data_IF_354629348059
#
_entry.id   IF_354629348059
#
_cell.length_a   1.000
_cell.length_b   1.000
_cell.length_c   1.000
_cell.angle_alpha   90.00
_cell.angle_beta   90.00
_cell.angle_gamma   90.00
#
_symmetry.space_group_name_H-M   'P 1'
#
loop_
_entity.id
_entity.type
_entity.pdbx_description
1 polymer ?
#
# COMPACT_ATOMS: atom_id res chain seq x y z
N UNK A 1 37.31 3.28 26.83
CA UNK A 1 37.69 2.95 25.16
C UNK A 1 36.84 2.03 24.70
N UNK A 2 37.09 0.77 25.46
CA UNK A 2 37.10 -0.70 24.89
C UNK A 2 35.22 -1.30 24.40
N UNK A 3 34.53 -0.44 25.27
CA UNK A 3 33.18 -0.69 25.24
C UNK A 3 32.69 0.03 23.81
N UNK A 4 33.22 1.17 24.09
CA UNK A 4 32.14 2.11 22.70
C UNK A 4 32.97 1.58 21.63
N UNK A 5 34.09 0.85 21.35
CA UNK A 5 34.72 0.37 20.34
C UNK A 5 34.18 -1.10 19.92
N UNK A 6 33.85 -1.83 21.09
CA UNK A 6 33.06 -3.28 20.93
C UNK A 6 31.38 -2.91 20.21
N UNK A 7 30.98 -1.89 21.30
CA UNK A 7 29.02 -1.04 21.18
C UNK A 7 29.19 -1.19 18.84
N UNK A 8 30.37 0.09 18.34
CA UNK A 8 30.39 0.13 17.20
C UNK A 8 30.84 -1.02 16.01
N UNK A 9 31.73 -2.25 16.82
CA UNK A 9 31.98 -3.00 15.75
C UNK A 9 29.97 -3.95 16.17
N UNK A 10 29.58 -4.56 17.27
CA UNK A 10 28.40 -4.44 17.03
C UNK A 10 27.09 -4.40 16.19
N UNK A 11 27.49 -2.92 16.40
CA UNK A 11 26.19 -2.18 15.31
C UNK A 11 26.43 -2.27 13.86
N UNK A 12 27.87 -2.14 13.48
CA UNK A 12 28.29 -2.51 12.03
C UNK A 12 28.35 -4.07 11.67
N UNK A 13 28.14 -4.80 12.52
CA UNK A 13 27.82 -5.92 12.14
C UNK A 13 26.47 -6.56 12.11
N UNK A 14 25.46 -5.77 12.70
CA UNK A 14 24.07 -6.09 12.41
C UNK A 14 23.72 -5.06 11.24
N UNK A 15 24.13 -3.95 10.56
CA UNK A 15 24.10 -3.41 9.38
C UNK A 15 24.78 -4.19 8.26
N UNK A 16 25.70 -5.03 8.32
CA UNK A 16 26.56 -5.60 7.39
C UNK A 16 25.85 -7.50 7.63
N UNK A 17 25.37 -7.74 8.49
CA UNK A 17 24.17 -9.09 7.76
C UNK A 17 22.85 -8.53 7.65
N UNK A 18 22.24 -7.74 8.29
CA UNK A 18 20.57 -7.33 7.45
C UNK A 18 20.89 -6.84 6.35
N UNK A 19 21.75 -6.01 5.37
CA UNK A 19 22.71 -6.07 4.15
C UNK A 19 22.82 -7.10 3.04
N UNK A 20 23.42 -7.89 3.99
CA UNK A 20 23.85 -9.19 3.11
C UNK A 20 22.38 -10.05 3.01
N UNK A 21 21.28 -9.75 3.78
CA UNK A 21 19.72 -10.53 3.94
C UNK A 21 18.57 -10.24 2.98
N UNK A 22 19.04 -8.81 2.28
CA UNK A 22 18.43 -8.07 1.19
C UNK A 22 18.43 -8.96 -0.07
N UNK A 23 16.73 -9.09 -0.46
CA UNK A 23 16.76 -10.20 -1.59
C UNK A 23 16.68 -9.56 -2.55
N UNK A 24 16.13 -10.16 -3.53
CA UNK A 24 16.85 -9.44 -5.02
C UNK A 24 15.75 -7.98 -5.26
N UNK A 25 16.65 -7.09 -5.85
CA UNK A 25 16.26 -6.16 -6.52
C UNK A 25 15.34 -6.05 -7.84
N UNK A 26 14.63 -7.32 -8.05
CA UNK A 26 14.21 -7.91 -9.60
C UNK A 26 12.43 -7.44 -8.77
N UNK A 27 11.65 -6.96 -9.58
CA UNK A 27 10.47 -5.95 -9.13
C UNK A 27 9.52 -6.34 -10.37
N UNK A 28 8.63 -7.22 -10.15
CA UNK A 28 7.12 -7.13 -10.76
C UNK A 28 6.00 -6.03 -10.30
N UNK A 29 6.32 -4.98 -11.23
CA UNK A 29 4.49 -4.07 -10.78
C UNK A 29 3.61 -3.76 -11.82
N UNK A 30 2.19 -4.12 -11.76
CA UNK A 30 1.11 -3.62 -12.86
C UNK A 30 1.48 -2.08 -13.36
N UNK A 31 1.07 -2.38 -14.53
CA UNK A 31 1.18 -0.82 -15.45
C UNK A 31 0.21 -0.64 -15.67
N UNK A 32 -0.49 -1.24 -16.66
CA UNK A 32 -2.12 -0.52 -16.81
C UNK A 32 -2.95 -1.87 -16.61
N UNK A 33 -4.38 -1.68 -16.79
CA UNK A 33 -5.43 -2.36 -17.09
C UNK A 33 -6.29 -2.10 -17.76
N UNK A 34 -7.64 -2.77 -18.39
CA UNK A 34 -8.54 -2.51 -19.05
C UNK A 34 -9.36 -4.08 -18.42
N UNK A 35 -11.17 -2.74 -18.12
CA UNK A 35 -12.06 -4.11 -18.21
C UNK A 35 -12.90 -3.68 -19.29
N UNK A 36 -13.49 -4.95 -19.53
CA UNK A 36 -14.50 -5.42 -20.35
C UNK A 36 -15.60 -5.65 -20.12
N UNK A 37 -16.70 -5.06 -20.00
CA UNK A 37 -18.69 -5.96 -19.15
C UNK A 37 -18.68 -6.47 -20.68
N UNK A 38 -19.10 -7.55 -20.54
CA UNK A 38 -20.23 -8.56 -21.21
C UNK A 38 -21.32 -9.17 -20.62
N UNK A 39 -22.43 -9.35 -21.06
CA UNK A 39 -23.63 -9.64 -20.19
C UNK A 39 -23.63 -10.82 -19.23
N UNK A 40 -22.42 -11.69 -19.57
CA UNK A 40 -22.17 -12.83 -18.19
C UNK A 40 -20.94 -13.55 -18.73
N UNK A 41 -19.97 -12.15 -18.49
CA UNK A 41 -18.46 -12.55 -18.69
C UNK A 41 -17.57 -11.33 -18.15
N UNK A 42 -16.61 -10.81 -17.19
CA UNK A 42 -16.21 -10.05 -16.81
C UNK A 42 -14.65 -10.39 -18.19
N UNK A 43 -14.18 -9.75 -18.77
CA UNK A 43 -12.54 -9.89 -19.22
C UNK A 43 -11.60 -8.83 -19.10
N UNK A 44 -10.71 -8.92 -18.22
CA UNK A 44 -9.53 -7.97 -18.03
C UNK A 44 -8.38 -8.51 -18.35
N UNK A 45 -7.92 -7.61 -19.28
CA UNK A 45 -6.64 -7.30 -19.73
C UNK A 45 -5.59 -6.56 -19.09
N UNK A 46 -4.37 -6.69 -19.36
CA UNK A 46 -3.10 -5.88 -18.05
C UNK A 46 -1.95 -6.10 -18.57
N UNK A 47 -0.96 -5.20 -18.00
CA UNK A 47 0.64 -5.37 -18.55
C UNK A 47 0.98 -5.42 -17.10
N UNK A 48 2.09 -6.03 -16.78
CA UNK A 48 3.34 -6.56 -15.69
C UNK A 48 4.51 -5.67 -16.38
N UNK A 49 5.05 -4.83 -15.08
CA UNK A 49 6.64 -4.77 -15.73
C UNK A 49 7.36 -5.55 -14.77
N UNK A 50 8.55 -6.12 -15.16
CA UNK A 50 9.49 -7.09 -14.83
C UNK A 50 10.90 -6.15 -14.86
N UNK A 51 11.86 -5.58 -13.64
CA UNK A 51 12.23 -4.55 -13.71
C UNK A 51 13.43 -5.34 -13.01
N UNK A 52 14.86 -5.66 -13.97
CA UNK A 52 15.78 -5.57 -13.19
C UNK A 52 16.73 -4.57 -12.81
N UNK A 53 17.01 -3.93 -11.64
CA UNK A 53 17.60 -2.76 -10.92
C UNK A 53 19.01 -3.14 -10.64
N UNK A 54 19.24 -4.05 -10.70
CA UNK A 54 20.73 -4.49 -10.58
C UNK A 54 21.59 -3.91 -11.63
N UNK A 55 23.16 -3.33 -11.54
CA UNK A 55 23.76 -2.72 -12.64
C UNK A 55 24.42 -3.81 -13.10
N UNK A 56 24.49 -4.81 -12.59
CA UNK A 56 25.91 -6.13 -12.93
C UNK A 56 25.64 -7.04 -12.72
N UNK A 57 24.08 -7.79 -12.46
CA UNK A 57 23.68 -8.70 -12.04
C UNK A 57 22.57 -9.05 -12.99
N UNK A 58 22.39 -10.16 -13.70
CA UNK A 58 21.10 -10.40 -14.48
C UNK A 58 20.83 -11.70 -13.40
N UNK A 59 19.13 -11.73 -13.77
CA UNK A 59 18.42 -12.51 -12.67
C UNK A 59 17.78 -13.29 -13.76
N UNK A 60 17.09 -14.37 -13.17
CA UNK A 60 16.58 -15.51 -14.05
C UNK A 60 14.79 -15.60 -13.38
N UNK A 61 14.01 -15.72 -14.15
CA UNK A 61 12.83 -15.79 -13.66
C UNK A 61 12.14 -17.65 -14.17
N UNK A 62 12.75 -18.03 -13.33
CA UNK A 62 11.76 -19.72 -13.54
C UNK A 62 10.27 -20.15 -13.62
N UNK A 63 10.37 -18.94 -13.13
CA UNK A 63 8.49 -19.12 -12.72
C UNK A 63 8.21 -18.11 -12.62
N UNK A 64 6.46 -17.74 -12.82
CA UNK A 64 5.80 -16.69 -12.77
C UNK A 64 4.69 -17.36 -12.76
N UNK A 65 3.27 -16.97 -11.79
CA UNK A 65 2.01 -17.25 -12.06
C UNK A 65 1.39 -16.14 -11.24
N UNK A 66 0.09 -16.09 -11.80
CA UNK A 66 -0.97 -15.34 -11.19
C UNK A 66 -2.03 -16.06 -10.05
N UNK A 67 -3.34 -15.59 -9.08
CA UNK A 67 -3.60 -16.06 -8.88
C UNK A 67 -4.76 -15.37 -8.44
N UNK A 68 -6.27 -15.02 -8.96
CA UNK A 68 -7.23 -14.24 -8.94
C UNK A 68 -8.30 -14.08 -7.52
N UNK A 69 -8.46 -13.32 -6.72
CA UNK A 69 -9.44 -13.52 -5.82
C UNK A 69 -10.39 -12.37 -6.19
N UNK A 70 -11.95 -12.95 -6.09
CA UNK A 70 -12.59 -11.65 -6.50
C UNK A 70 -13.56 -11.01 -4.82
N UNK A 71 -13.92 -9.53 -4.98
CA UNK A 71 -14.57 -9.42 -3.59
C UNK A 71 -15.81 -8.24 -4.19
N UNK A 72 -17.16 -8.58 -3.06
CA UNK A 72 -18.43 -8.15 -3.93
C UNK A 72 -19.28 -8.41 -2.64
N UNK A 73 -20.56 -8.45 -2.66
CA UNK A 73 -21.46 -8.43 -1.76
C UNK A 73 -21.83 -9.83 -1.81
N UNK A 74 -22.32 -10.42 -2.63
CA UNK A 74 -22.72 -12.06 -2.61
C UNK A 74 -21.24 -12.73 -2.71
N UNK A 75 -21.65 -14.17 -2.44
CA UNK A 75 -21.30 -15.35 -2.81
C UNK A 75 -20.49 -15.36 -4.29
N UNK A 76 -19.07 -15.09 -4.87
CA UNK A 76 -19.06 -15.61 -5.91
C UNK A 76 -17.83 -16.94 -6.16
N UNK A 77 -18.17 -17.88 -5.19
CA UNK A 77 -17.36 -19.11 -5.32
C UNK A 77 -18.13 -20.17 -6.93
N UNK A 78 -18.80 -19.56 -7.26
CA UNK A 78 -19.58 -20.49 -8.56
C UNK A 78 -18.90 -19.65 -9.74
N UNK A 79 -17.86 -18.79 -9.71
CA UNK A 79 -17.58 -18.34 -10.95
C UNK A 79 -16.20 -18.94 -11.41
N UNK A 80 -16.34 -18.92 -12.64
CA UNK A 80 -14.92 -19.75 -13.36
C UNK A 80 -14.48 -18.35 -13.67
N UNK A 81 -12.68 -18.67 -13.38
CA UNK A 81 -11.76 -17.87 -13.50
C UNK A 81 -11.04 -18.87 -14.45
N UNK A 82 -10.57 -17.83 -15.35
CA UNK A 82 -9.53 -18.26 -16.64
C UNK A 82 -8.33 -17.24 -16.11
N UNK A 83 -6.78 -17.68 -16.30
CA UNK A 83 -5.84 -16.88 -15.85
C UNK A 83 -5.11 -16.67 -16.96
N UNK A 84 -4.53 -15.90 -18.06
CA UNK A 84 -3.39 -16.54 -19.03
C UNK A 84 -2.28 -15.41 -18.83
N UNK A 85 -1.38 -15.73 -18.83
CA UNK A 85 0.08 -14.81 -19.38
C UNK A 85 1.14 -15.21 -20.46
N UNK A 86 1.23 -13.88 -20.91
CA UNK A 86 1.98 -13.98 -22.40
C UNK A 86 2.45 -13.10 -22.23
N UNK A 87 4.04 -13.50 -22.15
CA UNK A 87 5.15 -12.83 -21.95
C UNK A 87 5.86 -11.98 -23.38
N UNK A 88 6.15 -11.08 -23.24
CA UNK A 88 6.55 -10.19 -24.41
C UNK A 88 7.91 -9.87 -24.35
N UNK A 89 9.00 -10.81 -24.36
CA UNK A 89 10.04 -10.82 -24.68
C UNK A 89 10.35 -10.81 -25.96
N UNK A 90 11.53 -9.52 -25.58
CA UNK A 90 11.69 -8.78 -27.23
C UNK A 90 12.95 -9.92 -28.00
N UNK A 91 13.11 -10.71 -26.99
CA UNK A 91 14.65 -11.83 -27.78
C UNK A 91 13.86 -13.12 -27.83
N UNK A 92 12.75 -13.34 -27.38
CA UNK A 92 12.10 -14.88 -27.11
C UNK A 92 10.60 -14.77 -27.80
N UNK A 93 10.09 -15.96 -28.73
CA UNK A 93 9.13 -16.14 -29.01
C UNK A 93 8.31 -16.92 -28.39
N UNK A 94 7.16 -16.92 -27.85
CA UNK A 94 6.26 -17.48 -26.45
C UNK A 94 5.92 -18.96 -27.44
N UNK A 95 5.70 -19.94 -26.18
CA UNK A 95 5.10 -20.71 -26.53
C UNK A 95 3.74 -21.19 -26.69
N UNK A 96 3.33 -22.11 -27.64
CA UNK A 96 2.50 -22.31 -28.18
C UNK A 96 1.47 -23.03 -27.06
N UNK A 97 1.63 -23.41 -25.94
CA UNK A 97 1.55 -24.08 -25.06
C UNK A 97 0.72 -23.06 -23.76
N UNK A 98 1.44 -21.53 -24.01
CA UNK A 98 0.80 -20.51 -22.66
C UNK A 98 1.42 -20.74 -21.69
N UNK A 99 2.67 -21.75 -21.62
CA UNK A 99 3.54 -22.13 -20.31
C UNK A 99 4.53 -21.15 -20.33
N UNK A 100 4.73 -20.49 -19.07
CA UNK A 100 6.08 -20.12 -18.95
C UNK A 100 7.15 -20.70 -19.11
N UNK A 101 8.22 -19.79 -20.04
CA UNK A 101 9.58 -20.19 -20.31
C UNK A 101 10.38 -19.20 -19.38
N UNK A 102 11.50 -20.24 -18.87
CA UNK A 102 12.32 -19.25 -17.96
C UNK A 102 13.25 -18.07 -18.63
N UNK A 103 13.08 -17.29 -18.07
CA UNK A 103 13.63 -15.83 -18.68
C UNK A 103 14.49 -15.08 -18.20
N UNK A 104 16.02 -14.58 -18.48
CA UNK A 104 16.87 -14.15 -17.92
C UNK A 104 16.34 -12.26 -18.36
N UNK A 105 16.37 -12.19 -17.07
CA UNK A 105 16.10 -10.09 -17.18
C UNK A 105 17.88 -9.57 -16.49
N UNK A 106 18.38 -9.05 -18.09
CA UNK A 106 19.77 -8.50 -18.08
C UNK A 106 19.89 -7.05 -17.18
N UNK A 107 20.77 -6.61 -16.81
CA UNK A 107 21.62 -6.13 -15.67
C UNK A 107 20.92 -4.73 -16.48
N UNK A 108 20.12 -4.23 -15.38
CA UNK A 108 19.68 -2.65 -15.37
C UNK A 108 18.54 -2.56 -16.83
N UNK A 109 17.69 -3.58 -16.87
CA UNK A 109 16.66 -3.77 -18.02
C UNK A 109 15.31 -4.02 -17.39
N UNK A 110 14.62 -4.02 -18.04
CA UNK A 110 13.29 -4.33 -18.05
C UNK A 110 12.65 -5.26 -19.33
N UNK A 111 11.53 -6.18 -18.75
CA UNK A 111 10.24 -6.74 -19.89
C UNK A 111 9.36 -6.83 -19.58
N UNK A 112 8.07 -6.77 -20.74
CA UNK A 112 6.92 -6.84 -19.79
C UNK A 112 6.00 -7.83 -20.23
N UNK A 113 4.88 -8.43 -19.30
CA UNK A 113 4.20 -9.75 -19.41
C UNK A 113 2.53 -9.10 -19.48
N UNK A 114 2.01 -9.77 -20.44
CA UNK A 114 0.51 -9.25 -20.44
C UNK A 114 0.04 -10.23 -19.77
N UNK A 115 -1.37 -10.30 -19.15
CA UNK A 115 -2.30 -11.18 -18.31
C UNK A 115 -3.46 -10.93 -19.16
N UNK A 116 -4.41 -11.98 -18.93
CA UNK A 116 -6.04 -11.78 -19.09
C UNK A 116 -6.55 -12.17 -17.87
N UNK A 117 -7.56 -11.95 -17.72
CA UNK A 117 -8.63 -12.84 -17.02
C UNK A 117 -9.94 -13.15 -17.39
N UNK A 118 -10.34 -14.11 -17.20
CA UNK A 118 -11.92 -14.09 -18.41
C UNK A 118 -12.76 -14.43 -16.58
N UNK A 119 -14.05 -14.17 -16.74
CA UNK A 119 -14.72 -14.03 -15.23
C UNK A 119 -15.96 -14.63 -15.46
N UNK A 120 -16.38 -15.53 -16.15
CA UNK A 120 -18.01 -16.06 -16.52
C UNK A 120 -18.87 -16.69 -15.41
N UNK A 121 -19.71 -16.34 -15.18
CA UNK A 121 -21.29 -17.29 -14.66
C UNK A 121 -22.05 -17.79 -15.42
N UNK A 122 -22.32 -18.56 -16.15
CA UNK A 122 -23.17 -18.90 -16.81
C UNK A 122 -24.82 -18.35 -15.77
N UNK A 123 -25.14 -18.53 -14.52
CA UNK A 123 -26.06 -17.85 -14.11
C UNK A 123 -26.41 -16.81 -13.29
N UNK A 124 -25.42 -15.79 -13.72
CA UNK A 124 -25.49 -14.06 -13.04
C UNK A 124 -26.00 -13.48 -14.59
N UNK A 125 -27.46 -12.92 -14.49
CA UNK A 125 -27.53 -12.10 -15.81
C UNK A 125 -26.94 -10.51 -16.08
N UNK A 126 -26.39 -10.27 -14.28
CA UNK A 126 -25.57 -8.81 -14.46
C UNK A 126 -24.39 -9.58 -13.30
N UNK A 127 -23.59 -9.68 -13.90
CA UNK A 127 -22.28 -9.84 -13.36
C UNK A 127 -21.78 -9.02 -12.54
N UNK A 128 -21.60 -7.92 -13.44
CA UNK A 128 -20.98 -6.33 -12.67
C UNK A 128 -21.98 -5.77 -11.83
N UNK A 129 -22.65 -6.01 -11.67
CA UNK A 129 -23.49 -5.73 -10.36
C UNK A 129 -22.66 -6.40 -9.06
N UNK A 130 -22.37 -7.95 -9.44
CA UNK A 130 -21.72 -8.54 -7.86
C UNK A 130 -20.62 -8.87 -7.69
N UNK A 131 -19.74 -8.08 -8.76
CA UNK A 131 -18.01 -8.11 -8.16
C UNK A 131 -17.49 -6.44 -8.65
N UNK A 132 -17.04 -6.30 -7.25
CA UNK A 132 -16.33 -4.82 -7.29
C UNK A 132 -15.44 -4.65 -7.36
N UNK A 133 -14.27 -5.71 -6.97
CA UNK A 133 -12.62 -5.74 -7.39
C UNK A 133 -12.13 -6.89 -7.73
N UNK A 134 -11.10 -7.15 -8.27
CA UNK A 134 -10.43 -8.13 -8.48
C UNK A 134 -9.05 -7.98 -8.03
N UNK A 135 -8.82 -8.85 -6.90
CA UNK A 135 -7.13 -8.86 -6.17
C UNK A 135 -6.37 -10.21 -6.79
N UNK A 136 -5.06 -9.44 -7.81
CA UNK A 136 -4.18 -10.09 -8.57
C UNK A 136 -3.00 -10.72 -7.71
N UNK A 137 -2.98 -11.58 -6.89
CA UNK A 137 -1.28 -12.13 -6.58
C UNK A 137 -0.51 -12.49 -7.72
N UNK A 138 0.85 -11.97 -7.65
CA UNK A 138 1.98 -12.81 -8.61
C UNK A 138 2.57 -13.12 -7.82
N UNK A 139 3.06 -14.22 -7.94
CA UNK A 139 4.19 -15.15 -7.80
C UNK A 139 5.52 -15.56 -8.69
N UNK A 140 6.51 -14.76 -8.10
CA UNK A 140 7.48 -15.50 -8.84
C UNK A 140 8.71 -16.18 -8.11
N UNK A 141 9.96 -16.31 -8.93
CA UNK A 141 10.73 -16.99 -8.53
C UNK A 141 11.40 -16.33 -9.08
N UNK A 142 12.58 -15.23 -8.02
CA UNK A 142 13.87 -14.76 -8.67
C UNK A 142 15.12 -16.06 -7.85
N UNK A 143 15.84 -15.99 -9.28
CA UNK A 143 16.82 -16.76 -9.37
C UNK A 143 18.41 -16.30 -9.86
N UNK A 144 19.26 -16.17 -9.07
CA UNK A 144 20.37 -15.70 -9.06
C UNK A 144 21.47 -15.51 -8.21
N UNK A 145 22.65 -14.44 -8.08
CA UNK A 145 23.67 -14.79 -7.18
C UNK A 145 22.98 -14.84 -5.14
N UNK A 146 21.92 -14.56 -5.10
CA UNK A 146 21.39 -14.64 -3.84
C UNK A 146 20.44 -15.74 -3.80
N UNK A 147 20.80 -16.83 -4.36
CA UNK A 147 20.00 -18.22 -4.37
C UNK A 147 18.80 -18.06 -5.11
N UNK A 148 17.95 -19.00 -4.70
CA UNK A 148 16.34 -18.87 -5.17
C UNK A 148 15.37 -18.07 -4.03
N UNK A 149 14.90 -17.10 -4.46
CA UNK A 149 13.83 -16.66 -3.66
C UNK A 149 12.53 -16.19 -3.86
N UNK A 150 11.51 -16.80 -3.35
CA UNK A 150 10.09 -17.04 -3.48
C UNK A 150 9.40 -15.49 -3.39
N UNK A 151 8.84 -14.73 -4.02
CA UNK A 151 7.96 -13.31 -4.14
C UNK A 151 7.12 -13.24 -4.19
N UNK A 152 6.00 -12.24 -3.48
CA UNK A 152 4.34 -12.54 -4.07
C UNK A 152 4.56 -10.94 -4.12
N UNK A 153 3.83 -10.60 -4.93
CA UNK A 153 3.34 -9.28 -5.03
C UNK A 153 1.69 -9.39 -4.78
N UNK A 154 0.63 -8.42 -4.73
CA UNK A 154 -0.91 -8.19 -5.44
C UNK A 154 -1.17 -6.34 -5.31
N UNK A 155 -2.26 -7.01 -6.10
CA UNK A 155 -2.94 -5.64 -6.18
C UNK A 155 -3.76 -5.81 -7.02
N UNK A 156 -4.87 -4.62 -6.56
CA UNK A 156 -6.27 -4.65 -6.97
C UNK A 156 -6.45 -3.80 -8.36
N UNK A 157 -8.01 -4.56 -8.65
CA UNK A 157 -8.06 -4.10 -9.81
C UNK A 157 -9.91 -3.67 -9.98
N UNK A 158 -10.55 -2.27 -10.17
CA UNK A 158 -11.23 -2.10 -10.01
C UNK A 158 -12.22 -2.47 -10.96
N UNK A 159 -13.59 -3.14 -10.70
CA UNK A 159 -14.06 -3.57 -11.78
C UNK A 159 -15.41 -2.97 -11.95
N UNK A 160 -15.87 -2.50 -10.92
CA UNK A 160 -17.09 -1.67 -10.77
C UNK A 160 -16.62 -0.32 -10.01
N UNK A 161 -16.86 0.96 -10.42
CA UNK A 161 -16.84 2.05 -9.98
C UNK A 161 -17.73 3.13 -9.83
N UNK A 162 -17.99 3.56 -8.18
CA UNK A 162 -19.47 4.17 -7.78
C UNK A 162 -19.75 5.36 -8.74
N UNK A 163 -20.56 5.80 -9.17
CA UNK A 163 -21.20 6.84 -10.13
C UNK A 163 -20.98 7.82 -9.23
N UNK A 164 -20.83 8.41 -9.89
CA UNK A 164 -20.32 10.18 -9.96
C UNK A 164 -21.99 10.85 -9.55
N UNK A 165 -22.91 10.24 -9.29
CA UNK A 165 -24.17 10.84 -9.15
C UNK A 165 -24.38 12.90 -8.84
N UNK A 166 -25.03 13.48 -9.50
CA UNK A 166 -24.76 15.23 -9.31
C UNK A 166 -25.62 15.52 -7.82
N UNK A 167 -24.93 15.52 -6.69
CA UNK A 167 -25.54 16.39 -5.47
C UNK A 167 -26.90 16.28 -4.74
N UNK A 168 -27.37 15.29 -4.96
CA UNK A 168 -28.98 15.39 -4.23
C UNK A 168 -28.98 14.22 -3.12
N UNK A 169 -28.07 13.64 -2.90
CA UNK A 169 -27.87 12.58 -2.05
C UNK A 169 -26.65 13.14 -0.99
N UNK A 170 -25.71 13.58 -0.73
CA UNK A 170 -24.48 13.73 -0.12
C UNK A 170 -24.93 14.73 1.17
N UNK A 171 -24.91 13.81 2.12
CA UNK A 171 -25.26 14.36 3.29
C UNK A 171 -23.84 15.24 4.22
N UNK A 172 -23.62 16.61 4.11
CA UNK A 172 -22.66 16.92 4.87
C UNK A 172 -22.69 16.48 6.18
N UNK A 173 -21.67 16.03 7.16
CA UNK A 173 -21.86 15.93 8.51
C UNK A 173 -20.97 17.15 9.23
N UNK A 174 -22.14 17.87 9.92
CA UNK A 174 -21.73 19.14 10.47
C UNK A 174 -21.37 19.49 11.79
N UNK A 175 -19.89 19.83 11.90
CA UNK A 175 -19.79 19.81 13.13
C UNK A 175 -19.67 21.46 13.79
N UNK A 176 -18.74 21.64 14.75
CA UNK A 176 -18.64 23.00 15.21
C UNK A 176 -17.98 23.91 14.46
N UNK A 177 -16.78 23.10 14.09
CA UNK A 177 -16.07 23.98 13.09
C UNK A 177 -16.00 24.00 11.24
N UNK A 178 -16.91 22.70 10.87
CA UNK A 178 -17.13 22.71 9.03
C UNK A 178 -18.09 21.89 9.47
N UNK A 179 -18.21 21.66 7.92
CA UNK A 179 -18.98 20.74 7.04
C UNK A 179 -18.31 20.11 6.60
N UNK A 180 -18.54 18.68 6.88
CA UNK A 180 -17.55 17.49 5.98
C UNK A 180 -18.22 16.60 5.35
N UNK A 181 -18.25 16.12 4.29
CA UNK A 181 -18.31 15.26 3.33
C UNK A 181 -17.33 13.92 2.88
N UNK A 182 -18.10 12.85 3.53
CA UNK A 182 -17.23 11.63 2.98
C UNK A 182 -17.50 11.07 1.41
N UNK A 183 -16.23 10.99 0.60
CA UNK A 183 -16.69 10.93 -0.68
C UNK A 183 -16.05 9.35 -0.92
N UNK A 184 -17.23 8.75 -1.37
CA UNK A 184 -16.96 7.17 -1.44
C UNK A 184 -15.89 7.29 -2.86
N UNK A 185 -15.36 6.09 -3.08
CA UNK A 185 -14.58 5.38 -4.31
C UNK A 185 -14.65 4.15 -4.19
N UNK A 186 -13.69 3.68 -5.31
CA UNK A 186 -14.01 2.41 -5.58
C UNK A 186 -12.66 1.87 -4.22
N UNK A 187 -12.39 0.51 -4.49
CA UNK A 187 -10.97 0.52 -3.60
C UNK A 187 -9.72 0.86 -4.37
N UNK A 188 -8.69 2.05 -3.44
CA UNK A 188 -7.98 2.53 -4.85
C UNK A 188 -6.77 1.54 -4.62
N UNK A 189 -6.03 1.43 -5.29
CA UNK A 189 -4.68 0.70 -6.01
C UNK A 189 -3.63 1.24 -6.45
N UNK A 190 -2.43 -0.01 -6.67
CA UNK A 190 -1.23 0.87 -7.30
C UNK A 190 -1.52 1.55 -8.58
N UNK A 191 -2.63 1.07 -9.48
CA UNK A 191 -2.60 1.50 -10.80
C UNK A 191 -3.43 2.84 -10.89
N UNK A 192 -3.87 3.71 -9.50
CA UNK A 192 -4.57 4.94 -9.69
C UNK A 192 -3.74 5.75 -9.48
N UNK A 193 -3.83 6.80 -9.82
CA UNK A 193 -3.21 8.30 -9.80
C UNK A 193 -3.92 9.16 -8.10
N UNK A 194 -3.28 8.79 -7.38
CA UNK A 194 -3.89 9.49 -6.15
C UNK A 194 -4.50 11.58 -6.84
N UNK A 195 -3.82 11.97 -7.53
CA UNK A 195 -4.21 13.29 -8.11
C UNK A 195 -5.52 13.28 -8.80
N UNK A 196 -5.63 12.22 -9.66
CA UNK A 196 -7.08 11.81 -11.00
C UNK A 196 -7.71 11.24 -10.15
N UNK A 197 -7.62 10.86 -9.44
CA UNK A 197 -8.85 10.12 -8.26
C UNK A 197 -9.18 11.28 -7.59
N UNK A 198 -8.64 12.13 -6.81
CA UNK A 198 -9.15 13.46 -6.50
C UNK A 198 -9.63 14.11 -6.68
N UNK A 199 -9.11 14.58 -8.23
CA UNK A 199 -10.10 15.29 -8.90
C UNK A 199 -11.53 14.68 -9.92
N UNK A 200 -11.38 13.20 -9.88
CA UNK A 200 -12.11 12.59 -10.40
C UNK A 200 -13.39 12.57 -9.65
N UNK A 201 -13.05 12.27 -8.29
CA UNK A 201 -13.94 11.71 -7.39
C UNK A 201 -14.59 13.14 -6.64
N UNK A 202 -14.19 14.12 -6.62
CA UNK A 202 -14.49 15.51 -6.32
C UNK A 202 -15.28 16.55 -7.13
N UNK A 203 -15.07 16.09 -8.26
CA UNK A 203 -15.27 16.76 -9.72
C UNK A 203 -17.04 17.61 -9.51
N UNK A 204 -17.64 18.67 -9.50
CA UNK A 204 -18.37 19.25 -9.27
C UNK A 204 -18.89 19.20 -7.90
N UNK A 205 -18.79 18.67 -7.22
CA UNK A 205 -18.79 18.84 -5.47
C UNK A 205 -17.55 20.15 -4.89
N UNK A 206 -16.30 19.76 -4.84
CA UNK A 206 -15.74 20.92 -4.28
C UNK A 206 -15.74 22.30 -4.48
N UNK A 207 -15.69 23.27 -3.56
CA UNK A 207 -15.45 24.65 -3.81
C UNK A 207 -14.24 25.11 -3.56
N UNK A 208 -13.29 26.34 -4.16
CA UNK A 208 -12.26 26.69 -3.80
C UNK A 208 -11.76 26.98 -2.36
N UNK A 209 -12.64 27.32 -1.58
CA UNK A 209 -12.24 27.56 0.13
C UNK A 209 -12.30 26.06 0.76
N UNK A 210 -13.15 24.62 0.28
CA UNK A 210 -13.07 23.57 0.77
C UNK A 210 -11.47 23.41 0.66
N UNK A 211 -11.15 22.60 1.71
CA UNK A 211 -9.71 21.47 2.28
C UNK A 211 -10.35 20.03 1.75
N UNK A 212 -9.52 19.59 0.65
CA UNK A 212 -9.63 18.38 0.44
C UNK A 212 -8.56 17.40 0.94
N UNK A 213 -9.40 16.18 1.81
CA UNK A 213 -8.14 15.30 3.21
C UNK A 213 -8.23 14.19 2.12
N UNK A 214 -6.89 13.55 2.17
CA UNK A 214 -6.62 11.79 1.99
C UNK A 214 -6.57 11.37 3.03
N UNK A 215 -6.57 9.81 3.43
CA UNK A 215 -6.39 9.19 4.25
C UNK A 215 -4.84 9.15 4.37
N UNK A 216 -4.29 8.56 5.25
CA UNK A 216 -3.00 8.04 5.52
C UNK A 216 -2.95 6.61 4.45
N UNK A 217 -3.08 5.76 4.32
CA UNK A 217 -3.15 4.33 4.13
C UNK A 217 -3.65 4.38 2.95
N UNK A 218 -4.67 4.75 2.39
CA UNK A 218 -5.19 4.81 1.04
C UNK A 218 -4.07 5.67 0.05
N UNK A 219 -3.16 6.78 0.45
CA UNK A 219 -2.07 7.48 -0.51
C UNK A 219 -1.30 6.19 -0.20
N UNK A 220 -0.93 5.99 1.18
CA UNK A 220 -0.14 5.02 1.13
C UNK A 220 -0.07 3.18 0.17
N UNK A 221 -1.20 2.78 0.03
CA UNK A 221 -1.77 2.10 -1.18
C UNK A 221 -1.40 2.39 -2.36
N UNK A 222 -2.42 3.65 -3.00
CA UNK A 222 -1.88 3.93 -4.08
C UNK A 222 -0.35 4.47 -4.87
N UNK A 223 0.14 4.54 -3.74
CA UNK A 223 2.12 4.51 -3.65
C UNK A 223 2.96 3.47 -3.87
N UNK A 224 2.36 2.15 -3.47
CA UNK A 224 2.74 0.74 -3.78
C UNK A 224 3.35 0.60 -2.35
N UNK A 225 3.16 1.40 -1.88
CA UNK A 225 3.84 1.06 0.29
C UNK A 225 3.17 0.26 0.76
N UNK A 226 3.05 -1.01 0.45
CA UNK A 226 2.67 -2.15 1.05
C UNK A 226 2.80 -3.35 0.38
N UNK A 227 3.28 -4.32 1.56
CA UNK A 227 3.75 -5.51 1.24
C UNK A 227 2.99 -6.93 1.73
N UNK A 228 2.67 -8.28 1.63
CA UNK A 228 2.28 -9.25 2.01
C UNK A 228 2.97 -9.65 2.94
N UNK A 229 2.84 -10.32 4.20
CA UNK A 229 4.04 -10.99 5.28
C UNK A 229 4.67 -11.74 5.04
N UNK A 230 4.28 -13.13 4.25
CA UNK A 230 4.62 -14.21 3.20
C UNK A 230 5.75 -13.50 2.85
N UNK A 231 6.37 -12.18 2.38
CA UNK A 231 7.73 -11.53 1.56
C UNK A 231 8.62 -11.77 2.62
N UNK A 232 8.44 -11.18 3.62
CA UNK A 232 9.49 -11.09 4.84
C UNK A 232 9.78 -11.50 5.91
N UNK A 233 11.12 -11.90 5.71
CA UNK A 233 11.90 -12.98 7.01
C UNK A 233 12.30 -12.47 7.71
N UNK A 234 11.27 -12.55 9.15
CA UNK A 234 11.63 -12.06 10.21
C UNK A 234 13.35 -12.44 10.66
N UNK A 235 13.76 -11.43 10.83
CA UNK A 235 15.53 -11.46 11.97
C UNK A 235 14.77 -11.92 13.23
N UNK A 236 16.13 -12.78 14.00
CA UNK A 236 15.88 -12.75 15.28
C UNK A 236 15.98 -11.33 16.08
N UNK A 237 16.67 -9.90 15.62
CA UNK A 237 16.44 -9.10 16.59
C UNK A 237 15.01 -8.72 16.51
N UNK A 238 14.37 -9.02 15.15
CA UNK A 238 12.78 -8.49 15.01
C UNK A 238 11.78 -9.38 16.04
N UNK A 239 11.93 -10.69 15.97
CA UNK A 239 11.64 -11.43 17.02
C UNK A 239 11.63 -11.48 18.30
N UNK A 240 12.62 -10.99 18.59
CA UNK A 240 12.94 -10.29 20.09
C UNK A 240 12.10 -9.32 20.35
N UNK A 241 12.90 -8.32 19.80
CA UNK A 241 12.86 -6.59 19.77
C UNK A 241 11.18 -6.81 20.19
N UNK A 242 10.21 -7.37 19.43
CA UNK A 242 8.61 -7.03 19.07
C UNK A 242 8.02 -7.48 20.53
N UNK A 243 8.40 -8.62 21.06
CA UNK A 243 8.05 -8.64 22.36
C UNK A 243 7.90 -7.58 23.82
N UNK A 244 8.30 -6.98 23.12
CA UNK A 244 8.56 -5.95 24.36
C UNK A 244 7.54 -4.20 24.28
N UNK A 245 6.81 -4.62 22.83
CA UNK A 245 5.69 -3.76 22.68
C UNK A 245 4.58 -3.94 23.31
N UNK A 246 3.17 -3.17 23.26
CA UNK A 246 2.27 -3.70 23.76
C UNK A 246 1.55 -4.28 22.38
N UNK A 247 0.42 -5.59 22.68
CA UNK A 247 0.33 -6.52 22.02
C UNK A 247 -0.81 -5.68 20.67
N UNK A 248 -1.21 -4.70 21.03
CA UNK A 248 -1.76 -4.14 19.84
C UNK A 248 -1.15 -3.34 19.23
N UNK A 249 0.10 -3.26 19.49
CA UNK A 249 0.47 -2.43 18.27
C UNK A 249 1.13 -3.54 16.78
N UNK A 250 1.19 -2.28 16.09
CA UNK A 250 1.58 -3.05 14.96
C UNK A 250 3.34 -3.49 15.13
N UNK A 251 3.82 -3.21 15.78
CA UNK A 251 5.81 -3.46 16.27
C UNK A 251 5.47 -4.90 17.71
N UNK A 252 4.34 -5.11 17.77
CA UNK A 252 4.18 -6.38 18.23
C UNK A 252 4.58 -7.64 18.07
N UNK A 253 4.47 -7.72 16.77
CA UNK A 253 4.65 -8.73 15.96
C UNK A 253 6.13 -8.69 14.94
N UNK A 254 6.82 -10.09 15.00
CA UNK A 254 8.12 -9.98 14.30
C UNK A 254 8.13 -9.42 12.47
N UNK A 255 6.80 -9.64 12.07
CA UNK A 255 6.90 -9.10 10.52
C UNK A 255 6.87 -7.72 10.58
N UNK A 256 5.96 -6.76 11.49
CA UNK A 256 5.84 -5.37 11.36
C UNK A 256 7.02 -5.17 12.16
N UNK A 257 7.93 -5.44 12.83
CA UNK A 257 9.48 -5.10 13.47
C UNK A 257 10.30 -5.00 12.50
N UNK A 258 10.23 -6.25 11.70
CA UNK A 258 11.03 -6.22 10.35
C UNK A 258 10.95 -5.41 9.46
N UNK A 259 9.81 -4.77 9.27
CA UNK A 259 9.47 -3.97 8.56
C UNK A 259 10.26 -2.54 9.00
N UNK A 260 9.95 -2.57 10.13
CA UNK A 260 10.54 -1.22 10.63
C UNK A 260 12.18 -1.07 10.52
N UNK A 261 12.96 -2.21 10.64
CA UNK A 261 14.33 -2.37 10.74
C UNK A 261 14.30 -2.61 9.01
N UNK A 262 13.84 -2.81 7.95
CA UNK A 262 14.09 -2.76 6.69
C UNK A 262 13.68 -1.09 6.57
N UNK A 263 13.54 -0.32 6.81
CA UNK A 263 12.72 1.29 6.88
C UNK A 263 13.90 2.05 7.60
N UNK A 264 14.53 1.46 8.66
CA UNK A 264 15.43 3.18 9.16
C UNK A 264 16.57 2.02 9.53
N UNK A 265 16.86 0.75 9.76
CA UNK A 265 18.16 0.09 9.76
C UNK A 265 18.01 -0.98 11.02
N UNK A 266 18.56 -2.02 11.29
CA UNK A 266 18.48 -2.39 12.62
C UNK A 266 19.42 -2.31 13.99
N UNK A 267 20.64 -0.98 13.39
CA UNK A 267 21.30 -0.08 14.64
C UNK A 267 20.26 0.35 15.19
N UNK A 268 20.10 1.53 14.35
CA UNK A 268 18.91 2.54 14.83
C UNK A 268 17.86 2.06 15.27
N UNK A 269 17.34 1.14 15.09
CA UNK A 269 16.00 0.17 15.73
C UNK A 269 16.53 -0.56 17.25
N UNK A 270 17.28 -0.84 17.06
CA UNK A 270 18.50 -1.65 18.41
C UNK A 270 18.64 -0.25 19.46
N UNK A 271 19.04 1.27 18.74
CA UNK A 271 19.53 2.03 19.81
C UNK A 271 18.29 2.67 20.47
N UNK A 272 17.24 3.45 19.59
CA UNK A 272 15.82 3.65 19.71
C UNK A 272 15.60 2.84 21.11
N UNK A 273 15.32 1.24 21.18
CA UNK A 273 14.61 0.80 21.95
C UNK A 273 15.49 0.30 22.50
N UNK A 274 17.14 0.47 22.85
CA UNK A 274 17.59 0.69 24.05
C UNK A 274 17.52 1.72 24.93
N UNK A 275 17.58 3.13 24.25
CA UNK A 275 17.28 3.92 24.85
C UNK A 275 15.30 4.61 25.69
N UNK A 276 15.01 3.82 24.29
CA UNK A 276 13.18 4.02 24.55
C UNK A 276 12.83 3.46 25.97
N UNK A 277 13.57 2.16 26.54
CA UNK A 277 13.39 1.14 27.41
C UNK A 277 14.48 1.66 29.00
N UNK A 278 15.35 2.92 28.26
CA UNK A 278 16.00 3.06 29.61
C UNK A 278 15.32 4.23 30.46
N UNK A 279 14.63 5.43 29.04
CA UNK A 279 13.78 6.23 29.64
C UNK A 279 12.13 5.51 30.12
N UNK A 280 11.98 4.95 29.64
CA UNK A 280 10.64 4.13 30.36
C UNK A 280 10.87 3.76 31.62
N UNK A 281 11.75 3.59 32.14
CA UNK A 281 12.25 3.08 33.76
C UNK A 281 11.94 4.52 34.25
N UNK A 282 12.31 5.73 33.58
CA UNK A 282 12.10 7.13 34.01
C UNK A 282 10.63 7.36 34.04
N UNK A 283 9.67 6.87 33.86
CA UNK A 283 8.31 7.07 33.54
C UNK A 283 8.24 7.97 32.12
N UNK A 284 9.21 8.16 31.05
CA UNK A 284 9.14 9.11 30.01
C UNK A 284 8.85 7.77 29.37
N UNK A 285 7.55 7.93 28.50
CA UNK A 285 7.22 6.91 27.53
C UNK A 285 7.49 7.71 26.09
N UNK A 286 7.42 6.43 25.20
CA UNK A 286 7.14 6.89 23.89
C UNK A 286 8.60 7.46 22.46
N UNK A 287 9.42 7.73 23.78
CA UNK A 287 10.42 8.16 23.01
C UNK A 287 10.94 6.92 22.15
N UNK A 288 11.31 5.53 21.99
CA UNK A 288 11.30 4.53 20.92
C UNK A 288 11.08 4.94 19.35
N UNK A 289 9.84 5.75 19.55
CA UNK A 289 9.74 6.24 18.46
C UNK A 289 9.65 7.66 17.87
N UNK A 290 10.13 8.31 18.78
CA UNK A 290 11.21 9.82 18.05
C UNK A 290 11.90 9.04 17.60
N UNK A 291 13.05 8.20 18.52
CA UNK A 291 14.18 7.69 17.99
C UNK A 291 13.95 6.94 16.76
N UNK A 292 13.28 5.75 16.88
CA UNK A 292 13.06 4.68 15.30
C UNK A 292 12.95 5.90 14.17
N UNK A 293 12.06 6.84 14.50
CA UNK A 293 11.61 7.88 13.26
C UNK A 293 10.11 7.59 12.86
N UNK A 294 9.55 8.45 11.57
CA UNK A 294 8.09 8.45 11.40
C UNK A 294 7.65 7.22 11.25
N UNK A 295 7.85 6.25 10.38
CA UNK A 295 7.82 5.16 10.19
C UNK A 295 7.49 4.07 11.29
N UNK A 296 7.74 3.87 12.43
CA UNK A 296 7.48 3.44 13.17
C UNK A 296 6.03 3.90 13.71
N UNK A 297 5.51 4.32 13.46
CA UNK A 297 4.25 5.08 14.39
C UNK A 297 2.80 5.27 12.71
N UNK A 298 3.54 4.75 11.58
CA UNK A 298 2.76 5.16 10.63
C UNK A 298 3.03 3.16 9.78
N UNK A 299 3.52 2.41 10.44
CA UNK A 299 3.39 1.12 9.76
C UNK A 299 2.19 0.34 10.31
N UNK A 300 1.16 -0.12 9.69
CA UNK A 300 -0.08 -0.78 9.90
C UNK A 300 0.58 -2.22 9.61
N UNK A 301 0.40 -2.82 10.35
CA UNK A 301 0.58 -4.49 10.18
C UNK A 301 -1.20 -4.99 9.96
N UNK A 302 -1.50 -6.63 9.67
CA UNK A 302 -2.19 -7.25 9.45
C UNK A 302 -3.71 -6.55 10.17
N UNK A 303 -4.39 -6.61 9.58
CA UNK A 303 -6.09 -6.58 10.00
C UNK A 303 -6.47 -5.08 10.34
N UNK A 304 -5.35 -3.97 9.94
CA UNK A 304 -5.81 -2.53 10.21
C UNK A 304 -6.16 -1.77 8.78
N UNK A 305 -6.64 -2.77 7.90
CA UNK A 305 -7.32 -2.05 6.61
C UNK A 305 -8.24 -2.75 5.70
N UNK A 306 -8.82 -1.83 5.21
CA UNK A 306 -10.10 -2.78 4.30
C UNK A 306 -10.02 -4.00 3.68
N UNK A 307 -10.43 -5.09 3.25
CA UNK A 307 -9.99 -6.03 2.78
C UNK A 307 -9.80 -5.55 0.60
N UNK A 308 -9.04 -6.28 0.25
CA UNK A 308 -8.03 -7.18 0.39
C UNK A 308 -6.10 -6.96 0.89
N UNK A 309 -6.36 -5.19 1.69
CA UNK A 309 -5.47 -4.96 1.75
C UNK A 309 -4.86 -5.59 3.49
N UNK A 310 -6.13 -6.02 4.21
CA UNK A 310 -6.38 -6.54 5.48
C UNK A 310 -4.90 -7.26 5.99
N UNK A 311 -4.80 -8.13 4.87
CA UNK A 311 -3.70 -9.17 4.74
C UNK A 311 -2.18 -8.71 4.22
N UNK A 312 -2.32 -7.36 4.78
CA UNK A 312 -1.13 -6.48 4.28
C UNK A 312 -0.43 -6.27 5.09
N UNK A 313 0.88 -6.03 4.90
CA UNK A 313 1.47 -4.52 5.72
C UNK A 313 1.80 -3.68 4.77
N UNK A 314 1.25 -2.24 5.52
CA UNK A 314 1.32 -1.10 4.97
C UNK A 314 1.91 -0.38 6.07
N UNK A 315 3.03 0.57 5.05
CA UNK A 315 3.80 1.50 5.35
C UNK A 315 3.44 2.97 5.84
N UNK A 316 3.64 4.22 5.94
CA UNK A 316 3.57 5.25 5.90
C UNK A 316 3.74 6.00 4.87
N UNK A 317 3.14 7.02 4.27
CA UNK A 317 3.16 7.55 2.52
C UNK A 317 4.44 7.82 2.51
N UNK A 318 4.82 8.09 1.42
CA UNK A 318 6.08 8.61 0.66
C UNK A 318 6.28 10.12 0.16
N UNK A 319 6.99 10.67 1.00
CA UNK A 319 6.82 11.88 0.73
C UNK A 319 5.30 13.02 0.82
N UNK A 320 4.57 12.94 2.16
CA UNK A 320 3.11 13.06 1.88
C UNK A 320 3.22 14.90 1.89
N UNK A 321 4.36 15.56 2.29
CA UNK A 321 4.80 16.72 1.89
C UNK A 321 4.37 17.33 0.21
N UNK A 322 5.27 16.75 -0.05
CA UNK A 322 5.78 16.85 -1.76
C UNK A 322 4.18 16.55 -2.16
N UNK A 323 3.77 15.15 -2.11
CA UNK A 323 2.37 14.87 -2.58
C UNK A 323 1.44 16.23 -2.70
N UNK A 324 1.47 16.69 -1.57
CA UNK A 324 -0.26 18.29 -1.19
C UNK A 324 0.38 19.04 -1.81
N UNK A 325 1.56 19.23 -2.16
CA UNK A 325 2.19 20.82 -2.92
C UNK A 325 1.53 20.40 -4.40
N UNK A 326 2.02 19.06 -4.89
CA UNK A 326 1.95 19.43 -6.02
C UNK A 326 0.17 19.05 -6.85
N UNK A 327 -0.42 18.36 -5.87
CA UNK A 327 -1.74 18.34 -5.84
C UNK A 327 -2.70 19.92 -5.19
N UNK A 328 -1.86 20.39 -4.55
CA UNK A 328 -2.74 21.77 -4.39
C UNK A 328 -1.91 22.80 -6.01
N UNK A 329 -0.65 22.30 -6.38
CA UNK A 329 -0.25 23.06 -7.55
C UNK A 329 -1.43 22.86 -8.78
N UNK A 330 -2.03 21.44 -8.62
CA UNK A 330 -2.63 20.87 -9.90
C UNK A 330 -3.69 21.44 -9.75
N UNK A 331 -4.58 21.12 -8.49
CA UNK A 331 -6.32 21.20 -8.07
C UNK A 331 -6.49 22.90 -7.71
N UNK A 332 -5.50 23.63 -7.62
CA UNK A 332 -5.93 25.10 -7.06
C UNK A 332 -6.71 25.00 -5.73
N UNK A 333 -7.09 23.74 -4.79
CA UNK A 333 -7.58 23.50 -3.65
C UNK A 333 -6.60 23.21 -2.49
N UNK A 334 -6.94 23.39 -1.36
CA UNK A 334 -5.58 22.64 -0.30
C UNK A 334 -5.87 21.55 -0.24
N UNK A 335 -4.62 20.47 0.03
CA UNK A 335 -4.73 19.64 0.03
C UNK A 335 -3.63 19.20 1.34
N UNK A 336 -5.00 17.85 2.28
CA UNK A 336 -3.92 17.25 3.46
C UNK A 336 -3.76 16.13 3.15
N UNK A 337 -2.88 15.25 3.87
CA UNK A 337 -2.60 14.05 4.40
C UNK A 337 -3.07 13.73 5.83
N UNK A 338 -3.88 12.89 6.31
CA UNK A 338 -4.31 12.69 7.45
C UNK A 338 -4.32 11.47 7.78
N UNK A 339 -3.97 10.62 9.35
CA UNK A 339 -4.13 9.73 9.83
C UNK A 339 -4.74 10.38 10.81
N UNK A 340 -6.44 9.34 10.68
CA UNK A 340 -7.06 9.69 12.00
C UNK A 340 -7.89 8.47 12.43
N UNK A 341 -8.51 8.31 13.44
CA UNK A 341 -8.87 6.77 14.15
C UNK A 341 -10.42 7.01 14.81
N UNK A 342 -11.16 5.99 15.29
CA UNK A 342 -12.36 6.37 16.24
C UNK A 342 -11.80 6.52 18.29
N UNK A 343 -10.37 6.27 17.69
CA UNK A 343 -9.96 6.79 19.12
C UNK A 343 -10.13 8.01 19.35
N UNK A 344 -9.98 9.14 19.26
CA UNK A 344 -10.21 10.78 18.62
C UNK A 344 -8.69 11.20 18.76
N UNK A 345 -7.88 9.84 17.74
CA UNK A 345 -6.55 10.25 17.33
C UNK A 345 -6.38 11.01 15.96
N UNK A 346 -6.14 12.08 15.86
CA UNK A 346 -5.78 12.79 14.49
C UNK A 346 -4.19 13.44 14.64
N UNK A 347 -3.74 13.06 13.38
CA UNK A 347 -2.48 13.65 13.04
C UNK A 347 -2.60 13.99 11.22
N UNK A 348 -2.49 15.65 11.37
CA UNK A 348 -1.81 16.11 9.89
C UNK A 348 -0.47 15.50 9.94
N UNK A 349 -0.23 14.65 8.73
CA UNK A 349 1.06 14.21 8.27
C UNK A 349 1.41 15.35 7.49
N UNK A 350 0.54 15.92 6.41
CA UNK A 350 1.41 16.88 5.91
C UNK A 350 0.02 17.58 5.14
N UNK A 351 -0.09 18.73 4.71
CA UNK A 351 -0.49 20.05 3.93
C UNK A 351 -0.17 20.42 3.44
N UNK A 352 -1.01 21.15 2.36
CA UNK A 352 -0.45 22.36 1.64
C UNK A 352 -0.56 23.93 2.27
N UNK A 353 -1.24 23.88 3.37
CA UNK A 353 -0.88 24.96 3.82
C UNK A 353 -1.39 24.16 5.81
N UNK A 354 0.06 24.82 6.30
CA UNK A 354 0.10 24.37 7.66
C UNK A 354 -0.50 24.97 8.61
N UNK A 355 -1.19 26.28 8.37
CA UNK A 355 -2.19 26.94 8.84
C UNK A 355 -3.20 26.17 9.29
N UNK A 356 -3.44 24.98 8.93
CA UNK A 356 -5.35 24.75 8.33
C UNK A 356 -5.42 23.45 9.58
N UNK A 357 -3.59 23.11 10.39
CA UNK A 357 -3.86 21.99 10.83
C UNK A 357 -4.46 22.12 12.17
N UNK A 358 -4.59 22.96 12.77
CA UNK A 358 -5.32 22.98 14.10
C UNK A 358 -7.01 23.08 13.38
N UNK A 359 -6.99 23.36 12.95
CA UNK A 359 -8.71 23.09 12.22
C UNK A 359 -9.01 21.64 11.81
N UNK A 360 -8.36 21.10 10.90
CA UNK A 360 -8.02 19.78 10.64
C UNK A 360 -8.10 18.97 11.75
N UNK A 361 -7.70 19.36 12.84
CA UNK A 361 -7.41 17.90 14.00
C UNK A 361 -8.37 18.12 14.84
N UNK A 362 -8.87 19.43 15.06
CA UNK A 362 -10.53 19.47 15.65
C UNK A 362 -11.41 18.91 14.91
N UNK A 363 -11.59 19.11 13.56
CA UNK A 363 -12.83 18.59 12.60
C UNK A 363 -13.09 17.70 12.48
N UNK A 364 -11.67 16.47 12.39
CA UNK A 364 -11.76 15.59 12.57
C UNK A 364 -11.47 14.15 13.31
N UNK A 365 -11.56 14.88 14.92
CA UNK A 365 -11.93 13.80 16.03
C UNK A 365 -12.43 12.66 15.95
N UNK A 366 -13.75 13.15 15.18
CA UNK A 366 -14.60 12.10 15.20
C UNK A 366 -14.26 11.12 14.23
N UNK A 367 -13.69 10.74 13.27
CA UNK A 367 -13.17 10.30 12.21
C UNK A 367 -14.04 9.95 11.31
N UNK A 368 -15.20 11.26 10.40
CA UNK A 368 -15.62 11.04 9.27
C UNK A 368 -15.66 10.10 8.51
N UNK A 369 -14.22 10.00 8.18
CA UNK A 369 -14.30 9.10 7.12
C UNK A 369 -14.68 7.30 7.14
N UNK A 370 -14.36 7.06 8.83
CA UNK A 370 -14.36 5.29 9.67
C UNK A 370 -13.43 4.70 8.58
N UNK A 371 -13.50 3.49 9.40
CA UNK A 371 -12.02 2.63 9.56
C UNK A 371 -12.97 1.37 8.98
N UNK A 372 -14.30 1.08 8.71
CA UNK A 372 -14.55 0.04 7.87
C UNK A 372 -14.22 -0.17 6.82
N UNK A 373 -15.47 -0.66 6.08
CA UNK A 373 -16.15 -0.59 4.48
C UNK A 373 -16.35 0.29 4.01
N UNK A 374 -16.55 1.82 4.61
CA UNK A 374 -16.85 2.59 4.17
C UNK A 374 -16.85 3.03 2.83
N UNK A 375 -15.64 3.01 2.41
CA UNK A 375 -15.01 3.32 1.06
C UNK A 375 -14.69 4.39 0.74
N UNK A 376 -14.79 5.34 1.87
CA UNK A 376 -14.63 6.73 1.75
C UNK A 376 -13.19 7.38 2.25
N UNK A 377 -12.06 7.15 1.12
CA UNK A 377 -11.11 7.65 1.72
C UNK A 377 -10.47 8.97 1.39
N UNK A 378 -11.44 10.25 1.12
CA UNK A 378 -11.31 11.32 0.44
C UNK A 378 -12.24 11.56 1.60
N UNK A 379 -11.94 12.98 2.29
CA UNK A 379 -13.05 13.98 2.49
C UNK A 379 -13.21 15.30 2.22
N UNK A 380 -14.10 16.29 1.79
CA UNK A 380 -14.74 17.27 1.45
C UNK A 380 -14.78 18.03 2.88
N UNK A 381 -13.70 18.67 3.18
CA UNK A 381 -13.95 19.53 4.52
C UNK A 381 -14.44 21.26 3.59
N UNK A 382 -15.75 21.56 4.49
CA UNK A 382 -15.90 23.24 4.32
C UNK A 382 -15.69 24.02 5.40
N UNK A 383 -15.06 24.95 5.90
CA UNK A 383 -14.84 25.75 6.91
C UNK A 383 -16.05 26.44 7.10
N UNK A 384 -16.53 26.90 8.28
CA UNK A 384 -17.63 28.14 8.25
C UNK A 384 -17.01 29.60 8.29
#
# INVERSE_FOLDING_TARGET
MPLILSLLVFFLFLEINHNFRKKSNLKITPITYNVIHASNNIFISGTLLIENKYKRIELMIPEISLKLSLYGEKDLSALTKEIKIIPKHNDMNNRSDYNWKAYIVKSNSSTEVDFTLNITDPSFADLTSHVSLAWVDVFWIDYGPSGRNANRSGFSLAITKPTLTKNTEKSFIANRYSRILPVKTHILGVLDDPIEVIKTYTKNIVNPSDIIIIGETPLSITQGNYFHPATIEPSNLAKILCRFFHPTSSLATACGMQSLINEVGPSRVTFAWIIGALLKLFRIKGYFYNLAGKQARLIDDITGTTPPYDQTIVLGPNQPQRFCDEAYKKLGINIAVVDANDLGRVKVLASSNKKLNPLLEKALISNPAGNGDEKTPILILRPY
#
